data_IF_034443671051
#
_entry.id   IF_034443671051
#
_cell.length_a   1.000
_cell.length_b   1.000
_cell.length_c   1.000
_cell.angle_alpha   90.00
_cell.angle_beta   90.00
_cell.angle_gamma   90.00
#
_symmetry.space_group_name_H-M   'P 1'
#
loop_
_entity.id
_entity.type
_entity.pdbx_description
1 polymer ?
#
# COMPACT_ATOMS: atom_id res chain seq x y z
N UNK A 1 -15.05 -29.25 8.01
CA UNK A 1 -14.37 -29.08 9.58
C UNK A 1 -14.53 -30.00 10.59
N UNK A 2 -15.03 -30.98 10.08
CA UNK A 2 -15.68 -32.05 11.52
C UNK A 2 -14.40 -33.02 11.66
N UNK A 3 -13.39 -33.89 10.41
CA UNK A 3 -11.88 -34.29 10.35
C UNK A 3 -10.83 -33.52 11.02
N UNK A 4 -10.78 -32.30 11.19
CA UNK A 4 -9.93 -31.82 11.55
C UNK A 4 -9.92 -31.72 13.07
N UNK A 5 -11.31 -31.20 13.32
CA UNK A 5 -11.99 -30.96 15.10
C UNK A 5 -11.61 -32.54 15.77
N UNK A 6 -11.94 -33.60 15.10
CA UNK A 6 -12.01 -34.99 15.39
C UNK A 6 -10.34 -35.46 15.13
N UNK A 7 -9.54 -34.77 15.09
CA UNK A 7 -8.04 -35.16 14.79
C UNK A 7 -7.49 -36.19 13.70
N UNK A 8 -8.70 -36.45 12.97
CA UNK A 8 -8.82 -37.96 11.73
C UNK A 8 -7.90 -37.21 10.79
N UNK A 9 -7.91 -35.79 10.78
CA UNK A 9 -7.04 -35.06 9.54
C UNK A 9 -6.00 -34.23 10.18
N UNK A 10 -4.95 -34.36 10.37
CA UNK A 10 -3.81 -33.40 10.41
C UNK A 10 -3.72 -31.75 10.36
N UNK A 11 -3.86 -31.23 10.95
CA UNK A 11 -3.92 -29.42 10.25
C UNK A 11 -2.86 -28.49 11.59
N UNK A 12 -1.68 -27.96 10.72
CA UNK A 12 -0.64 -27.25 11.73
C UNK A 12 -0.97 -25.73 11.39
N UNK A 13 -0.57 -24.92 12.22
CA UNK A 13 -0.68 -23.60 11.66
C UNK A 13 1.23 -22.82 11.37
N UNK A 14 0.95 -22.27 9.71
CA UNK A 14 2.18 -21.93 9.09
C UNK A 14 3.21 -21.11 10.11
N UNK A 15 4.01 -20.17 10.04
CA UNK A 15 4.92 -18.79 9.72
C UNK A 15 3.89 -17.76 9.91
N UNK A 16 2.70 -17.87 9.00
CA UNK A 16 1.64 -16.86 8.38
C UNK A 16 0.63 -17.07 9.57
N UNK A 17 0.28 -17.95 10.42
CA UNK A 17 -0.78 -18.11 11.01
C UNK A 17 -1.41 -18.40 10.16
N UNK A 18 -1.76 -19.22 8.76
CA UNK A 18 -2.86 -19.87 8.08
C UNK A 18 -2.21 -21.05 8.57
N UNK A 19 -3.55 -21.79 7.93
CA UNK A 19 -4.35 -23.33 8.42
C UNK A 19 -3.73 -23.73 7.39
N UNK A 20 -2.47 -25.16 7.58
CA UNK A 20 -2.29 -25.91 6.39
C UNK A 20 -2.39 -27.45 7.06
N UNK A 21 -2.37 -28.50 5.59
CA UNK A 21 -2.81 -30.03 5.44
C UNK A 21 -1.60 -29.91 4.78
N UNK A 22 -0.63 -31.13 5.37
CA UNK A 22 0.16 -31.94 4.29
C UNK A 22 -0.13 -32.98 3.71
N UNK A 23 0.12 -32.32 1.93
CA UNK A 23 -0.24 -33.46 0.64
C UNK A 23 -0.36 -34.49 1.29
N UNK A 24 0.27 -35.47 2.02
CA UNK A 24 0.28 -36.79 2.33
C UNK A 24 -0.49 -37.04 3.41
N UNK A 25 -0.89 -36.38 4.49
CA UNK A 25 -1.74 -36.80 5.44
C UNK A 25 -3.20 -36.65 4.41
N UNK A 26 -3.55 -35.86 3.69
CA UNK A 26 -4.57 -35.35 2.86
C UNK A 26 -4.85 -36.79 2.36
N UNK A 27 -3.86 -37.21 1.40
CA UNK A 27 -4.25 -38.51 0.51
C UNK A 27 -4.54 -39.50 1.08
N UNK A 28 -3.43 -39.97 2.68
CA UNK A 28 -4.02 -40.87 3.39
C UNK A 28 -5.40 -40.84 3.96
N UNK A 29 -5.87 -40.05 4.22
CA UNK A 29 -7.37 -39.52 4.72
C UNK A 29 -7.86 -40.06 3.48
N UNK A 30 -8.07 -39.55 2.15
CA UNK A 30 -8.58 -39.73 1.35
C UNK A 30 -8.87 -41.47 1.10
N UNK A 31 -7.44 -41.86 1.40
CA UNK A 31 -7.24 -43.21 0.91
C UNK A 31 -8.09 -44.29 1.82
N UNK A 32 -8.06 -43.57 3.34
CA UNK A 32 -9.04 -44.61 4.44
C UNK A 32 -10.66 -43.72 4.10
N UNK A 33 -10.80 -42.90 3.55
CA UNK A 33 -11.78 -42.31 3.59
C UNK A 33 -12.18 -42.32 2.10
N UNK A 34 -12.46 -43.82 1.51
CA UNK A 34 -13.05 -44.27 -0.25
C UNK A 34 -14.38 -43.21 -0.03
N UNK A 35 -14.65 -41.85 -1.10
CA UNK A 35 -16.37 -40.88 -1.06
C UNK A 35 -17.20 -42.43 -1.03
N UNK A 36 -18.15 -42.15 -0.04
CA UNK A 36 -19.52 -42.38 -0.92
C UNK A 36 -19.88 -40.99 -1.02
N UNK A 37 -19.24 -39.94 -2.21
CA UNK A 37 -19.83 -39.40 -3.13
C UNK A 37 -20.80 -39.87 -4.10
N UNK A 38 -22.26 -39.98 -3.63
CA UNK A 38 -23.58 -40.17 -4.25
C UNK A 38 -23.35 -39.03 -5.17
N UNK A 39 -22.60 -39.51 -6.44
CA UNK A 39 -22.54 -38.68 -7.52
C UNK A 39 -24.09 -38.06 -7.87
N UNK A 40 -24.21 -36.58 -6.95
CA UNK A 40 -25.50 -35.77 -7.71
C UNK A 40 -24.37 -34.77 -8.91
N UNK A 41 -25.53 -35.32 -10.29
CA UNK A 41 -25.01 -35.44 -11.07
C UNK A 41 -26.14 -33.72 -11.09
N UNK A 42 -25.40 -32.35 -11.16
CA UNK A 42 -26.24 -31.18 -10.68
C UNK A 42 -25.73 -30.45 -12.10
N UNK A 43 -27.22 -30.60 -12.81
CA UNK A 43 -27.20 -29.93 -14.03
C UNK A 43 -26.47 -28.76 -14.20
N UNK A 44 -25.94 -28.24 -15.19
CA UNK A 44 -25.60 -27.23 -16.16
C UNK A 44 -26.51 -26.26 -15.92
N UNK A 45 -27.12 -25.45 -14.20
CA UNK A 45 -27.84 -24.05 -14.51
C UNK A 45 -27.14 -23.34 -13.26
N UNK A 46 -27.02 -21.85 -13.35
CA UNK A 46 -26.83 -20.96 -12.53
C UNK A 46 -25.06 -20.49 -12.47
N UNK A 47 -24.95 -19.74 -12.91
CA UNK A 47 -23.97 -18.93 -12.78
C UNK A 47 -23.42 -18.93 -11.37
N UNK A 48 -22.21 -19.49 -11.19
CA UNK A 48 -21.15 -19.66 -10.23
C UNK A 48 -20.89 -18.09 -9.69
N UNK A 49 -21.59 -17.01 -8.35
CA UNK A 49 -21.11 -16.16 -8.37
C UNK A 49 -19.66 -16.12 -8.14
N UNK A 50 -18.78 -15.22 -9.17
CA UNK A 50 -17.46 -15.02 -8.94
C UNK A 50 -16.93 -14.25 -7.75
N UNK A 51 -16.17 -15.04 -7.26
CA UNK A 51 -15.55 -14.64 -5.64
C UNK A 51 -14.42 -13.96 -5.79
N UNK A 52 -15.97 -12.89 -5.29
CA UNK A 52 -15.42 -11.73 -4.54
C UNK A 52 -14.22 -11.96 -3.93
N UNK A 53 -13.13 -11.39 -3.49
CA UNK A 53 -11.96 -11.76 -2.38
C UNK A 53 -12.92 -11.07 -1.61
N UNK A 54 -12.57 -11.41 -0.93
CA UNK A 54 -13.66 -11.40 0.89
C UNK A 54 -12.65 -9.97 1.90
N UNK A 55 -11.78 -10.03 1.42
CA UNK A 55 -10.14 -9.24 1.52
C UNK A 55 -9.76 -8.41 0.90
N UNK A 56 -9.50 -6.86 0.87
CA UNK A 56 -9.19 -5.99 -0.16
C UNK A 56 -7.74 -6.98 0.01
N UNK A 57 -6.87 -7.17 -0.99
CA UNK A 57 -5.62 -7.09 -1.29
C UNK A 57 -4.25 -6.55 -0.41
N UNK A 58 -3.74 -6.58 0.55
CA UNK A 58 -3.20 -5.80 1.25
C UNK A 58 -1.95 -4.64 0.58
N UNK A 59 -1.42 -5.84 -0.75
CA UNK A 59 -0.39 -5.08 -1.31
C UNK A 59 -0.61 -4.55 -2.49
N UNK A 60 -2.52 -4.35 -2.62
CA UNK A 60 -2.67 -3.62 -3.71
C UNK A 60 -3.09 -1.74 -3.01
N UNK A 61 -3.28 -2.20 -1.75
CA UNK A 61 -3.56 -1.03 -0.64
C UNK A 61 -2.40 0.13 -0.58
N UNK A 62 -1.23 -1.07 -0.36
CA UNK A 62 0.30 -0.51 0.44
C UNK A 62 0.74 -0.21 -0.98
N UNK A 63 0.58 -0.41 -1.95
CA UNK A 63 1.39 0.03 -3.88
C UNK A 63 0.11 1.47 -3.71
N UNK A 64 -1.16 1.82 -3.69
CA UNK A 64 -1.91 3.28 -3.78
C UNK A 64 -1.24 3.78 -2.86
N UNK A 65 -1.03 3.89 -1.70
CA UNK A 65 -0.43 4.92 -0.61
C UNK A 65 0.71 4.83 -0.54
N UNK A 66 1.84 4.16 -1.29
CA UNK A 66 3.02 4.45 -1.54
C UNK A 66 2.95 5.29 -3.12
N UNK A 67 2.45 4.90 -3.87
CA UNK A 67 2.18 6.58 -5.40
C UNK A 67 1.62 7.68 -4.93
N UNK A 68 0.74 7.49 -3.49
CA UNK A 68 0.18 8.54 -3.12
C UNK A 68 0.98 9.81 -2.32
N UNK A 69 1.86 9.02 -1.43
CA UNK A 69 2.90 9.58 -0.87
C UNK A 69 4.26 9.73 -1.33
N UNK A 70 4.17 9.25 -2.61
CA UNK A 70 5.60 9.99 -3.70
C UNK A 70 5.11 11.18 -4.24
N UNK A 71 3.60 11.43 -4.92
CA UNK A 71 3.18 12.36 -5.36
C UNK A 71 3.10 13.68 -4.60
N UNK A 72 2.56 13.70 -2.97
CA UNK A 72 2.68 14.47 -2.05
C UNK A 72 3.86 15.60 -1.81
N UNK A 73 4.84 14.32 -2.02
CA UNK A 73 6.49 14.46 -1.50
C UNK A 73 6.77 15.47 -2.81
N UNK A 74 6.83 14.63 -3.75
CA UNK A 74 7.04 15.68 -5.28
C UNK A 74 6.60 17.46 -5.46
N UNK A 75 5.05 17.12 -4.87
CA UNK A 75 4.35 18.62 -4.97
C UNK A 75 5.04 19.45 -3.91
N UNK A 76 5.48 18.56 -2.63
CA UNK A 76 5.96 19.67 -1.59
C UNK A 76 7.58 19.80 -2.27
N UNK A 77 8.09 18.84 -2.46
CA UNK A 77 9.47 19.43 -3.07
C UNK A 77 9.63 20.92 -4.21
N UNK A 78 8.34 20.83 -4.99
CA UNK A 78 8.41 21.80 -6.18
C UNK A 78 7.75 22.88 -5.53
N UNK A 79 6.81 23.03 -4.75
CA UNK A 79 6.47 24.22 -3.70
C UNK A 79 7.82 24.95 -3.14
N UNK A 80 8.71 23.79 -2.38
CA UNK A 80 9.49 24.42 -1.67
C UNK A 80 10.86 24.83 -2.47
N UNK A 81 11.23 24.52 -3.45
CA UNK A 81 11.53 25.24 -4.51
C UNK A 81 11.46 26.29 -4.70
N UNK A 82 9.74 26.74 -5.03
CA UNK A 82 9.68 27.96 -5.58
C UNK A 82 9.53 29.14 -4.36
N UNK A 83 9.38 28.63 -3.25
CA UNK A 83 9.42 29.65 -2.19
C UNK A 83 10.68 29.82 -1.90
N UNK A 84 11.69 29.03 -1.79
CA UNK A 84 13.17 28.93 -1.74
C UNK A 84 13.80 30.36 -2.65
N UNK A 85 13.18 30.39 -4.13
CA UNK A 85 13.61 30.94 -5.25
C UNK A 85 13.28 32.40 -4.71
N UNK A 86 11.85 32.41 -4.75
CA UNK A 86 11.21 33.86 -3.79
C UNK A 86 11.98 34.34 -3.07
N UNK A 87 12.22 33.60 -1.39
CA UNK A 87 13.31 34.27 -0.37
C UNK A 87 14.77 34.56 -1.05
N UNK A 88 15.31 33.86 -2.06
CA UNK A 88 16.81 34.25 -2.63
C UNK A 88 16.50 35.08 -3.15
N UNK A 89 15.22 35.72 -4.30
CA UNK A 89 15.11 36.81 -5.06
C UNK A 89 14.83 37.91 -4.06
N UNK A 90 14.29 37.71 -3.06
CA UNK A 90 13.72 39.12 -2.22
C UNK A 90 15.21 38.94 -1.25
N UNK A 91 16.02 38.33 -1.18
CA UNK A 91 17.20 38.71 -0.53
C UNK A 91 18.28 39.47 -1.39
N UNK A 92 18.14 38.91 -2.34
CA UNK A 92 19.04 39.53 -3.34
C UNK A 92 18.72 41.08 -3.90
N UNK A 93 17.06 41.47 -4.05
CA UNK A 93 17.15 42.69 -4.13
C UNK A 93 16.92 43.69 -2.95
N UNK A 94 17.03 42.64 -1.73
CA UNK A 94 17.07 43.79 -0.03
C UNK A 94 19.03 43.93 -0.34
N UNK A 95 19.23 43.12 -0.58
CA UNK A 95 21.25 43.13 -0.97
C UNK A 95 21.50 44.48 -1.20
N UNK A 96 21.35 44.45 -2.87
CA UNK A 96 21.30 45.26 -3.79
C UNK A 96 21.10 46.36 -3.37
N UNK A 97 19.77 47.14 -2.68
CA UNK A 97 19.26 47.93 -1.93
C UNK A 97 20.06 48.42 -0.68
N UNK A 98 20.25 47.67 -0.07
CA UNK A 98 21.29 47.67 1.09
C UNK A 98 22.77 48.47 0.57
N UNK A 99 23.26 47.50 -0.58
CA UNK A 99 24.54 47.81 -1.01
C UNK A 99 24.45 49.20 -2.30
N UNK A 100 22.93 50.22 -2.14
CA UNK A 100 23.15 51.21 -3.09
C UNK A 100 23.33 52.35 -2.15
N UNK A 101 24.52 52.78 -2.01
CA UNK A 101 25.46 53.92 -1.93
C UNK A 101 24.98 54.95 -0.73
N UNK A 102 25.83 55.32 -0.19
CA UNK A 102 25.14 56.19 1.07
C UNK A 102 24.71 57.35 0.43
N UNK A 103 23.79 58.50 1.03
CA UNK A 103 22.94 59.12 0.84
C UNK A 103 23.56 60.37 0.83
N UNK A 104 23.68 60.52 0.08
CA UNK A 104 24.98 62.39 -0.24
C UNK A 104 23.05 63.18 -0.40
N UNK A 105 23.24 63.13 1.03
CA UNK A 105 21.92 64.30 0.91
C UNK A 105 22.34 65.70 0.86
N UNK A 106 21.53 66.11 0.01
CA UNK A 106 22.00 67.65 -0.52
C UNK A 106 21.57 68.61 0.94
N UNK A 107 22.66 68.60 1.68
CA UNK A 107 22.23 69.30 2.86
C UNK A 107 23.89 70.41 2.28
N UNK A 108 23.45 71.63 1.75
CA UNK A 108 22.95 73.12 1.88
C UNK A 108 23.43 73.35 2.82
N UNK A 109 25.07 73.61 3.35
CA UNK A 109 25.24 74.82 4.51
C UNK A 109 26.20 75.55 3.83
N UNK A 110 25.87 76.84 4.02
CA UNK A 110 25.86 78.48 3.59
C UNK A 110 27.44 78.16 3.63
#
# INVERSE_FOLDING_TARGET
MRAIKSSDLQAFRDNKNQWRIKTDDLNAWLAAHPAQCAHTVQEENDAHPVHTPAHPDPIAQDTLELVRVKAELEAEKTLRATVESDRDHWRELAQKMAESRPRKWWFWQK
#
